data_IF_577429180842
#
_entry.id   IF_577429180842
#
_cell.length_a   1.000
_cell.length_b   1.000
_cell.length_c   1.000
_cell.angle_alpha   90.00
_cell.angle_beta   90.00
_cell.angle_gamma   90.00
#
_symmetry.space_group_name_H-M   'P 1'
#
loop_
_entity.id
_entity.type
_entity.pdbx_description
1 polymer ?
#
# COMPACT_ATOMS: atom_id res chain seq x y z
N UNK A 1 -3.43 5.11 18.67
CA UNK A 1 -3.45 6.06 18.01
C UNK A 1 -2.03 5.62 16.38
N UNK A 2 -1.37 4.20 16.92
CA UNK A 2 -0.46 3.52 16.13
C UNK A 2 -1.64 2.73 15.05
N UNK A 3 -2.29 1.90 15.55
CA UNK A 3 -3.25 1.34 14.91
C UNK A 3 -3.70 1.63 13.94
N UNK A 4 -4.52 2.85 13.76
CA UNK A 4 -5.06 3.46 13.10
C UNK A 4 -4.29 3.99 11.76
N UNK A 5 -2.96 4.23 12.01
CA UNK A 5 -2.05 4.71 10.97
C UNK A 5 -1.73 3.10 9.64
N UNK A 6 -1.49 2.64 10.48
CA UNK A 6 -0.87 1.11 10.69
C UNK A 6 -1.94 0.86 9.65
N UNK A 7 -3.28 0.63 10.20
CA UNK A 7 -4.37 0.16 9.12
C UNK A 7 -4.96 1.15 7.58
N UNK A 8 -4.54 2.81 8.19
CA UNK A 8 -4.89 3.47 7.08
C UNK A 8 -4.08 3.07 6.17
N UNK A 9 -2.63 2.62 5.75
CA UNK A 9 -1.60 2.63 5.36
C UNK A 9 -1.73 1.31 4.58
N UNK A 10 -2.36 0.28 5.30
CA UNK A 10 -2.17 -1.15 4.48
C UNK A 10 -3.97 -1.18 3.84
N UNK A 11 -4.83 -0.34 3.92
CA UNK A 11 -6.02 -0.17 2.89
C UNK A 11 -5.93 0.88 2.25
N UNK A 12 -4.89 1.54 1.56
CA UNK A 12 -3.91 2.74 1.17
C UNK A 12 -3.28 1.41 -0.23
N UNK A 13 -2.57 0.99 0.18
CA UNK A 13 -1.67 -0.55 -0.11
C UNK A 13 -2.28 -0.96 -0.72
N UNK A 14 -3.55 -1.56 -0.14
CA UNK A 14 -4.42 -2.81 -0.52
C UNK A 14 -4.99 -1.93 -1.91
N UNK A 15 -6.04 -0.83 -1.47
CA UNK A 15 -6.44 0.07 -2.44
C UNK A 15 -5.95 -0.31 -4.19
N UNK A 16 -3.86 0.49 -3.85
CA UNK A 16 -3.96 0.59 -5.28
C UNK A 16 -3.53 -0.91 -5.66
N UNK A 17 -3.08 -1.86 -4.88
CA UNK A 17 -2.98 -3.25 -5.63
C UNK A 17 -4.34 -3.80 -6.19
N UNK A 18 -5.68 -3.96 -5.70
CA UNK A 18 -7.00 -4.02 -5.85
C UNK A 18 -7.12 -3.46 -6.89
N UNK A 19 -7.16 -1.79 -7.31
CA UNK A 19 -7.39 -1.08 -8.29
C UNK A 19 -6.07 -1.66 -9.80
N UNK A 20 -5.22 -1.92 -9.23
CA UNK A 20 -4.29 -1.71 -10.21
C UNK A 20 -4.71 -3.66 -11.07
N UNK A 21 -4.92 -4.79 -10.20
CA UNK A 21 -5.60 -5.69 -10.73
C UNK A 21 -6.61 -5.38 -11.49
N UNK A 22 -7.79 -5.12 -10.99
CA UNK A 22 -8.73 -4.76 -12.01
C UNK A 22 -8.84 -4.03 -13.29
N UNK A 23 -7.90 -2.71 -13.37
CA UNK A 23 -7.47 -2.23 -14.51
C UNK A 23 -6.65 -3.01 -15.60
N UNK A 24 -5.93 -4.21 -14.80
CA UNK A 24 -4.86 -4.92 -15.88
C UNK A 24 -6.29 -5.94 -16.24
N UNK A 25 -7.41 -6.23 -15.97
CA UNK A 25 -8.56 -7.43 -16.50
C UNK A 25 -9.42 -6.31 -17.67
N UNK A 26 -9.72 -4.81 -17.03
CA UNK A 26 -10.08 -4.23 -18.29
C UNK A 26 -9.54 -3.75 -19.33
N UNK A 27 -8.14 -4.88 -19.54
CA UNK A 27 -7.28 -4.05 -20.73
C UNK A 27 -7.07 -2.87 -20.63
N UNK A 28 -6.90 -1.40 -19.61
CA UNK A 28 -6.34 -0.48 -19.63
C UNK A 28 -5.00 -0.49 -19.36
N UNK A 29 -3.81 -1.37 -20.45
CA UNK A 29 -2.90 -1.42 -19.72
C UNK A 29 -2.01 -0.39 -18.79
N UNK A 30 -1.80 1.07 -19.67
CA UNK A 30 -1.43 2.40 -19.26
C UNK A 30 -1.59 2.50 -17.88
N UNK A 31 -2.87 1.97 -17.50
CA UNK A 31 -3.17 2.82 -16.18
C UNK A 31 -2.83 1.55 -15.32
N UNK A 32 -3.05 0.30 -15.51
CA UNK A 32 -2.36 -0.60 -14.85
C UNK A 32 -1.47 -0.84 -14.42
N UNK A 33 -0.46 -0.73 -15.13
CA UNK A 33 1.24 -0.03 -15.03
C UNK A 33 1.54 1.13 -14.34
N UNK A 34 0.94 2.19 -14.52
CA UNK A 34 0.98 2.96 -13.56
C UNK A 34 0.04 3.02 -11.92
N UNK A 35 -0.34 2.09 -11.95
CA UNK A 35 -0.87 1.73 -10.50
C UNK A 35 -0.14 0.49 -9.78
N UNK A 36 0.31 -0.15 -10.57
CA UNK A 36 1.35 -1.12 -10.27
C UNK A 36 2.32 -0.69 -9.71
N UNK A 37 3.50 0.40 -10.17
CA UNK A 37 4.32 1.18 -9.75
C UNK A 37 3.84 1.83 -8.63
N UNK A 38 2.89 2.53 -8.73
CA UNK A 38 2.32 3.26 -7.08
C UNK A 38 1.90 2.19 -5.63
N UNK A 39 1.00 1.66 -5.91
CA UNK A 39 1.20 0.08 -5.63
C UNK A 39 2.88 -0.46 -4.91
N UNK A 40 3.72 -0.69 -6.02
CA UNK A 40 4.81 -0.81 -5.36
C UNK A 40 5.31 -0.12 -4.63
N UNK A 41 5.46 1.64 -5.24
CA UNK A 41 6.45 2.50 -4.31
C UNK A 41 5.50 2.58 -2.73
N UNK A 42 4.09 2.52 -2.80
CA UNK A 42 3.37 2.22 -1.52
C UNK A 42 3.65 1.32 -0.25
N UNK A 43 3.62 0.24 -0.65
CA UNK A 43 4.77 -0.67 -0.27
C UNK A 43 5.69 -0.39 0.63
N UNK A 44 6.85 -0.35 -0.56
CA UNK A 44 8.21 0.54 -0.07
C UNK A 44 7.92 1.21 1.01
N UNK A 45 7.34 2.24 0.68
CA UNK A 45 6.72 3.65 1.89
C UNK A 45 6.53 3.14 2.97
N UNK A 46 5.69 2.29 3.24
CA UNK A 46 4.85 1.16 3.95
C UNK A 46 6.27 0.85 4.84
N UNK A 47 6.79 -0.14 4.65
CA UNK A 47 7.93 -1.00 5.53
C UNK A 47 9.15 0.17 5.36
N UNK A 48 9.77 1.19 4.97
CA UNK A 48 10.22 1.61 5.35
C UNK A 48 9.92 2.85 6.62
N UNK A 49 8.56 3.20 6.63
CA UNK A 49 7.84 4.03 7.42
C UNK A 49 8.23 2.97 8.71
N UNK A 50 8.04 1.90 8.73
CA UNK A 50 8.10 0.92 9.65
C UNK A 50 9.36 0.80 10.38
N UNK A 51 10.45 0.88 9.46
CA UNK A 51 11.74 0.64 9.51
C UNK A 51 12.39 2.09 10.37
N UNK A 52 11.93 3.10 9.88
CA UNK A 52 12.07 4.38 10.30
C UNK A 52 11.35 4.60 11.98
N UNK A 53 10.85 3.55 12.43
CA UNK A 53 10.10 3.82 13.45
C UNK A 53 8.86 4.53 13.59
N UNK A 54 8.62 5.18 12.23
CA UNK A 54 7.36 5.89 12.23
C UNK A 54 5.91 5.36 12.32
N UNK A 55 6.06 4.25 11.84
CA UNK A 55 5.05 3.15 12.08
C UNK A 55 5.19 2.19 13.22
N UNK A 56 4.84 2.53 14.79
CA UNK A 56 5.01 1.56 15.65
C UNK A 56 4.01 0.54 15.13
N UNK A 57 4.73 -0.80 15.29
CA UNK A 57 4.34 -2.03 15.15
C UNK A 57 3.33 -2.32 16.61
N UNK A 58 2.10 -2.43 16.67
CA UNK A 58 1.77 -3.22 18.57
C UNK A 58 2.49 -3.86 18.79
N UNK A 59 2.76 -3.33 19.61
CA UNK A 59 3.54 -4.67 20.60
C UNK A 59 2.65 -6.02 21.25
N UNK A 60 2.96 -6.47 20.88
CA UNK A 60 2.50 -8.29 20.98
C UNK A 60 1.97 -8.35 22.39
N UNK A 61 0.64 -8.24 22.56
CA UNK A 61 -0.04 -8.69 23.79
C UNK A 61 0.07 -9.63 23.82
#
# INVERSE_FOLDING_TARGET
MATIKLLLSLLVMGAFFSAAFVLFFQKRKPIAWTCIVLGFASAFLFYYAIYTGWLPLPETQ
#
